data_IF_883682103237
#
_entry.id   IF_883682103237
#
_cell.length_a   1.000
_cell.length_b   1.000
_cell.length_c   1.000
_cell.angle_alpha   90.00
_cell.angle_beta   90.00
_cell.angle_gamma   90.00
#
_symmetry.space_group_name_H-M   'P 1'
#
loop_
_entity.id
_entity.type
_entity.pdbx_description
1 polymer ?
#
# COMPACT_ATOMS: atom_id res chain seq x y z
N UNK A 1 -21.03 -41.60 42.02
CA UNK A 1 -20.78 -41.23 40.50
C UNK A 1 -19.32 -42.05 40.23
N UNK A 2 -20.23 -42.89 39.03
CA UNK A 2 -19.63 -44.34 38.25
C UNK A 2 -18.21 -43.73 38.00
N UNK A 3 -16.81 -44.00 37.82
CA UNK A 3 -15.60 -44.05 37.60
C UNK A 3 -15.97 -43.04 36.35
N UNK A 4 -16.52 -43.92 35.16
CA UNK A 4 -16.65 -43.10 34.04
C UNK A 4 -16.95 -41.80 34.00
N UNK A 5 -17.70 -41.22 34.97
CA UNK A 5 -18.14 -39.73 34.89
C UNK A 5 -17.21 -39.19 35.69
N UNK A 6 -16.25 -39.60 36.82
CA UNK A 6 -15.38 -38.63 37.21
C UNK A 6 -14.17 -38.62 35.91
N UNK A 7 -14.27 -39.27 35.38
CA UNK A 7 -12.83 -39.79 34.34
C UNK A 7 -13.25 -38.67 32.96
N UNK A 8 -14.43 -38.50 32.86
CA UNK A 8 -15.12 -37.51 31.59
C UNK A 8 -14.60 -35.95 32.33
N UNK A 9 -15.32 -35.59 33.50
CA UNK A 9 -14.96 -34.16 34.34
C UNK A 9 -13.92 -33.87 34.50
N UNK A 10 -12.66 -35.21 34.69
CA UNK A 10 -11.41 -34.09 35.01
C UNK A 10 -10.93 -34.26 33.76
N UNK A 11 -11.22 -34.87 33.04
CA UNK A 11 -10.47 -34.23 31.36
C UNK A 11 -11.09 -33.21 30.86
N UNK A 12 -12.21 -32.85 31.03
CA UNK A 12 -12.92 -31.93 30.64
C UNK A 12 -12.75 -30.28 31.17
N UNK A 13 -12.51 -30.54 32.50
CA UNK A 13 -12.25 -29.15 33.34
C UNK A 13 -10.29 -29.01 33.22
N UNK A 14 -9.65 -30.02 33.13
CA UNK A 14 -8.13 -29.40 32.55
C UNK A 14 -8.30 -28.93 30.66
N UNK A 15 -8.99 -29.51 29.97
CA UNK A 15 -9.20 -29.10 28.89
C UNK A 15 -9.34 -27.88 28.72
N UNK A 16 -10.27 -27.27 29.14
CA UNK A 16 -11.09 -26.07 29.67
C UNK A 16 -9.58 -25.23 30.11
N UNK A 17 -9.07 -25.48 30.98
CA UNK A 17 -8.61 -24.90 31.70
C UNK A 17 -7.11 -24.36 30.48
N UNK A 18 -6.68 -25.40 30.04
CA UNK A 18 -5.51 -25.40 28.72
C UNK A 18 -6.64 -24.47 27.67
N UNK A 19 -7.46 -24.44 27.55
CA UNK A 19 -7.78 -23.77 26.58
C UNK A 19 -7.89 -22.40 26.85
N UNK A 20 -8.74 -22.35 27.70
CA UNK A 20 -8.86 -20.99 28.28
C UNK A 20 -7.15 -20.17 28.85
N UNK A 21 -6.50 -20.80 29.34
CA UNK A 21 -4.55 -19.92 29.13
C UNK A 21 -4.15 -19.40 27.70
N UNK A 22 -4.46 -20.71 26.65
CA UNK A 22 -4.13 -20.24 25.34
C UNK A 22 -4.68 -18.94 24.62
N UNK A 23 -6.21 -19.28 25.26
CA UNK A 23 -7.24 -17.95 24.86
C UNK A 23 -6.26 -16.36 24.70
N UNK A 24 -6.35 -16.76 26.66
CA UNK A 24 -5.59 -15.42 26.95
C UNK A 24 -4.55 -15.20 26.44
N UNK A 25 -3.19 -15.84 26.82
CA UNK A 25 -2.05 -15.69 26.19
C UNK A 25 -2.11 -15.09 24.39
N UNK A 26 -3.07 -15.34 23.60
CA UNK A 26 -3.12 -15.01 22.41
C UNK A 26 -3.84 -13.60 22.56
N UNK A 27 -4.77 -13.34 23.17
CA UNK A 27 -5.69 -12.14 23.42
C UNK A 27 -4.57 -11.15 23.69
N UNK A 28 -3.30 -11.42 24.85
CA UNK A 28 -2.43 -10.56 24.76
C UNK A 28 -1.19 -10.41 24.01
N UNK A 29 -1.01 -11.39 23.48
CA UNK A 29 0.22 -11.23 22.79
C UNK A 29 0.17 -10.66 20.67
N UNK A 30 -1.57 -11.42 20.33
CA UNK A 30 -2.21 -10.53 19.24
C UNK A 30 -1.69 -9.13 19.30
N UNK A 31 -1.59 -8.07 19.97
CA UNK A 31 -1.24 -6.75 19.75
C UNK A 31 0.20 -6.28 19.46
N UNK A 32 1.24 -7.25 19.77
CA UNK A 32 2.32 -7.27 19.48
C UNK A 32 2.57 -7.66 18.68
N UNK A 33 1.78 -8.88 18.24
CA UNK A 33 2.25 -9.35 17.03
C UNK A 33 1.84 -8.05 15.93
N UNK A 34 0.54 -7.49 15.88
CA UNK A 34 0.26 -7.13 15.19
C UNK A 34 1.43 -5.71 14.88
N UNK A 35 1.45 -5.07 15.46
CA UNK A 35 2.74 -3.83 15.99
C UNK A 35 3.77 -4.04 14.99
N UNK A 36 4.45 -5.27 15.49
CA UNK A 36 5.56 -6.04 15.21
C UNK A 36 5.43 -6.20 13.41
N UNK A 37 4.24 -7.20 12.77
CA UNK A 37 4.01 -6.99 11.81
C UNK A 37 3.66 -5.83 10.69
N UNK A 38 3.51 -4.96 11.43
CA UNK A 38 3.36 -3.31 10.83
C UNK A 38 4.51 -2.77 10.43
N UNK A 39 5.82 -3.10 11.73
CA UNK A 39 6.83 -2.30 11.59
C UNK A 39 7.93 -3.63 10.55
N UNK A 40 7.57 -4.30 10.64
CA UNK A 40 8.34 -5.39 9.44
C UNK A 40 8.13 -5.02 8.15
N UNK A 41 6.61 -4.62 8.01
CA UNK A 41 6.19 -4.50 6.55
C UNK A 41 7.12 -2.72 6.00
N UNK A 42 6.91 -2.21 7.67
CA UNK A 42 7.31 -0.58 6.71
C UNK A 42 9.16 -0.62 6.61
N UNK A 43 9.93 -1.76 7.68
CA UNK A 43 10.71 -2.08 7.14
C UNK A 43 11.17 -1.93 5.92
N UNK A 44 10.48 -3.13 5.32
CA UNK A 44 10.76 -3.69 4.25
C UNK A 44 10.93 -2.90 2.79
N UNK A 45 9.50 -2.06 3.21
CA UNK A 45 9.22 -0.82 1.89
C UNK A 45 10.41 -0.03 1.93
N UNK A 46 10.88 0.14 3.07
CA UNK A 46 12.37 1.04 3.18
C UNK A 46 13.64 0.88 2.56
N UNK A 47 13.47 -0.96 2.98
CA UNK A 47 14.96 -1.65 2.22
C UNK A 47 14.50 -1.91 0.97
N UNK A 48 13.49 -1.62 0.15
CA UNK A 48 13.26 -2.32 -1.50
C UNK A 48 12.97 -0.59 -1.51
N UNK A 49 12.51 0.54 -1.43
CA UNK A 49 12.52 1.81 -2.00
C UNK A 49 13.23 2.85 -0.33
N UNK A 50 14.48 3.00 -0.70
CA UNK A 50 14.86 3.89 0.25
C UNK A 50 14.27 5.45 0.28
N UNK A 51 14.18 5.75 -0.92
CA UNK A 51 13.15 6.79 -1.32
C UNK A 51 11.69 7.36 -1.07
N UNK A 52 11.05 6.39 -0.45
CA UNK A 52 9.82 6.28 -0.29
C UNK A 52 9.86 6.65 1.50
N UNK A 53 9.47 7.71 1.60
CA UNK A 53 9.60 8.58 2.89
C UNK A 53 8.09 8.28 3.61
N UNK A 54 7.00 8.67 2.95
CA UNK A 54 5.85 7.97 3.78
C UNK A 54 4.74 7.27 2.72
N UNK A 55 5.06 5.55 3.06
CA UNK A 55 4.38 4.82 2.02
C UNK A 55 2.92 4.96 2.47
N UNK A 56 1.95 4.69 1.59
CA UNK A 56 0.24 4.60 1.85
C UNK A 56 0.00 3.21 1.71
N UNK A 57 -0.40 2.61 2.84
CA UNK A 57 -1.15 1.43 3.09
C UNK A 57 -2.22 1.09 2.50
N UNK A 58 -2.73 0.22 1.72
CA UNK A 58 -4.29 -0.01 1.60
C UNK A 58 -4.27 -1.25 1.33
N UNK A 59 -5.66 -2.01 1.60
CA UNK A 59 -6.20 -3.51 1.32
C UNK A 59 -6.92 -3.46 0.25
N UNK A 60 -6.70 -4.28 -0.87
CA UNK A 60 -7.20 -4.39 -1.79
C UNK A 60 -7.55 -6.17 -2.13
N UNK A 61 -8.60 -6.29 -2.43
CA UNK A 61 -9.28 -7.54 -2.31
C UNK A 61 -8.76 -7.77 -4.10
N UNK A 62 -8.24 -9.17 -4.55
CA UNK A 62 -7.66 -9.43 -5.81
C UNK A 62 -9.05 -10.82 -6.21
N UNK A 63 -8.77 -10.40 -7.46
CA UNK A 63 -9.97 -11.16 -7.88
C UNK A 63 -10.53 -12.84 -7.72
N UNK A 64 -8.83 -13.39 -6.92
CA UNK A 64 -9.56 -14.39 -6.38
C UNK A 64 -10.46 -14.16 -4.65
N UNK A 65 -10.47 -13.45 -4.23
CA UNK A 65 -10.98 -12.94 -3.00
C UNK A 65 -10.23 -12.50 -2.00
N UNK A 66 -8.82 -12.92 -2.52
CA UNK A 66 -7.69 -12.50 -0.93
C UNK A 66 -7.18 -11.23 -0.83
N UNK A 67 -6.97 -11.08 0.57
CA UNK A 67 -7.18 -9.10 0.57
C UNK A 67 -5.36 -8.90 0.42
N UNK A 68 -5.18 -8.19 -0.40
CA UNK A 68 -3.74 -7.63 -0.61
C UNK A 68 -3.46 -6.17 -0.10
N UNK A 69 -2.39 -6.46 0.81
CA UNK A 69 -1.60 -5.36 0.89
C UNK A 69 -0.72 -4.22 0.06
N UNK A 70 -0.97 -2.84 -0.45
CA UNK A 70 -0.35 -2.84 -1.45
C UNK A 70 0.28 -1.24 -0.62
N UNK A 71 1.40 -1.02 -0.57
CA UNK A 71 2.03 0.67 -0.28
C UNK A 71 2.50 1.01 -1.20
N UNK A 72 1.88 2.26 -1.57
CA UNK A 72 2.25 3.34 -2.59
C UNK A 72 3.02 4.13 -2.27
N UNK A 73 4.12 4.28 -3.14
CA UNK A 73 5.41 5.22 -3.27
C UNK A 73 5.07 6.18 -4.16
N UNK A 74 5.89 7.59 -3.86
CA UNK A 74 6.11 8.54 -4.99
C UNK A 74 6.68 7.89 -6.34
N UNK A 75 6.06 8.26 -7.55
CA UNK A 75 6.90 8.20 -8.84
C UNK A 75 6.32 6.80 -9.01
N UNK A 76 5.02 6.27 -8.53
CA UNK A 76 4.48 5.04 -9.44
C UNK A 76 5.49 3.67 -9.08
N UNK A 77 5.87 3.81 -8.58
CA UNK A 77 6.06 2.61 -7.29
C UNK A 77 5.12 2.36 -6.42
N UNK A 78 5.48 0.83 -6.46
CA UNK A 78 4.31 -0.18 -5.51
C UNK A 78 5.08 -1.25 -4.81
N UNK A 79 4.63 -1.39 -3.96
CA UNK A 79 5.21 -2.48 -2.93
C UNK A 79 3.48 -3.35 -2.59
N UNK A 80 3.80 -4.91 -3.02
CA UNK A 80 2.31 -5.46 -2.72
C UNK A 80 2.72 -6.95 -1.91
N UNK A 81 2.07 -7.14 -0.73
CA UNK A 81 2.47 -8.07 -0.24
C UNK A 81 1.29 -9.49 -0.49
N UNK A 82 1.72 -10.44 -1.03
CA UNK A 82 1.09 -11.23 -1.19
C UNK A 82 1.54 -12.55 -0.03
N UNK A 83 0.39 -13.74 -0.06
CA UNK A 83 0.51 -14.44 0.67
C UNK A 83 0.12 -16.12 -0.07
N UNK A 84 1.05 -17.09 0.20
CA UNK A 84 0.64 -18.73 0.07
C UNK A 84 0.40 -19.31 0.82
N UNK A 85 -0.16 -20.42 0.93
CA UNK A 85 -0.92 -21.24 1.76
C UNK A 85 -1.19 -22.28 1.11
N UNK A 86 -1.51 -23.87 1.76
CA UNK A 86 -1.73 -25.11 0.95
C UNK A 86 -4.00 -24.11 0.07
N UNK A 87 -4.11 -23.42 0.74
CA UNK A 87 -5.62 -22.99 0.31
C UNK A 87 -5.44 -22.29 -0.88
N UNK A 88 -4.61 -21.36 -1.24
CA UNK A 88 -4.08 -20.08 -2.12
C UNK A 88 -4.52 -19.85 -3.23
N UNK A 89 -4.45 -20.96 -3.97
CA UNK A 89 -4.01 -21.33 -5.23
C UNK A 89 -2.89 -20.58 -5.76
N UNK A 90 -2.26 -20.79 -5.16
CA UNK A 90 -0.65 -20.01 -5.41
C UNK A 90 0.30 -21.29 -5.52
N UNK A 91 0.98 -21.52 -5.25
CA UNK A 91 2.26 -22.85 -5.61
C UNK A 91 2.24 -22.97 -3.82
N UNK A 92 2.19 -24.26 -3.67
CA UNK A 92 2.19 -24.62 -1.96
C UNK A 92 3.44 -24.51 -1.04
N UNK A 93 3.20 -23.95 -0.35
CA UNK A 93 4.54 -23.80 0.61
C UNK A 93 4.83 -25.47 1.75
N UNK A 94 5.99 -25.38 1.74
CA UNK A 94 5.92 -27.08 2.06
C UNK A 94 5.45 -27.03 3.65
N UNK A 95 5.78 -25.94 4.83
CA UNK A 95 5.29 -26.23 6.37
C UNK A 95 4.45 -25.15 6.44
N UNK A 96 4.02 -24.24 5.78
CA UNK A 96 3.04 -23.13 6.14
C UNK A 96 2.70 -22.06 5.59
N UNK A 97 2.21 -20.67 6.00
CA UNK A 97 2.27 -20.31 5.48
C UNK A 97 3.11 -18.97 5.05
N UNK A 98 3.71 -18.40 4.08
CA UNK A 98 4.49 -17.77 3.14
C UNK A 98 4.17 -16.22 2.76
N UNK A 99 4.66 -15.22 3.30
CA UNK A 99 4.25 -13.98 2.85
C UNK A 99 5.51 -13.23 2.30
N UNK A 100 5.38 -12.67 1.39
CA UNK A 100 6.53 -12.28 0.57
C UNK A 100 5.79 -10.39 0.16
N UNK A 101 6.52 -9.80 0.58
CA UNK A 101 6.87 -8.26 -0.30
C UNK A 101 7.44 -8.16 -1.52
N UNK A 102 6.47 -7.61 -2.56
CA UNK A 102 7.13 -7.42 -3.79
C UNK A 102 7.34 -6.09 -4.42
N UNK A 103 8.59 -5.14 -4.35
CA UNK A 103 8.29 -3.95 -5.07
C UNK A 103 8.24 -3.92 -6.60
N UNK A 104 8.05 -3.50 -7.22
CA UNK A 104 7.47 -3.13 -8.88
C UNK A 104 7.70 -1.66 -8.88
N UNK A 105 8.61 -1.59 -9.94
CA UNK A 105 8.78 -0.09 -10.45
C UNK A 105 7.74 0.25 -11.70
N UNK A 106 7.40 1.79 -11.81
CA UNK A 106 6.58 1.98 -12.89
C UNK A 106 6.21 1.19 -14.23
N UNK A 107 7.42 0.32 -15.02
CA UNK A 107 7.72 -0.49 -16.23
C UNK A 107 6.81 -1.80 -15.75
N UNK A 108 6.75 -2.06 -14.42
CA UNK A 108 6.51 -3.53 -13.69
C UNK A 108 7.75 -4.45 -13.95
N UNK A 109 8.86 -3.63 -13.44
CA UNK A 109 9.86 -4.55 -13.74
C UNK A 109 10.24 -4.63 -11.88
N UNK A 110 10.59 -5.46 -11.08
CA UNK A 110 11.06 -6.01 -9.77
C UNK A 110 12.41 -5.33 -9.56
N UNK A 111 11.90 -4.19 -8.23
CA UNK A 111 13.21 -3.92 -7.81
C UNK A 111 13.69 -4.52 -6.98
N UNK A 112 12.73 -4.84 -5.85
CA UNK A 112 13.30 -6.03 -4.61
C UNK A 112 12.14 -6.75 -4.24
N UNK A 113 12.53 -7.69 -3.50
CA UNK A 113 11.54 -9.00 -2.99
C UNK A 113 11.89 -9.04 -1.41
N UNK A 114 11.41 -9.06 -0.57
CA UNK A 114 11.64 -9.08 1.03
C UNK A 114 10.30 -10.31 1.50
N UNK A 115 10.75 -11.22 2.40
CA UNK A 115 10.15 -12.08 2.94
C UNK A 115 9.75 -11.80 4.64
N UNK A 116 8.45 -11.54 4.49
CA UNK A 116 7.69 -10.64 5.38
C UNK A 116 7.73 -11.73 6.81
N UNK A 117 7.34 -12.69 6.80
CA UNK A 117 6.52 -14.14 7.21
C UNK A 117 6.67 -14.83 6.58
N UNK A 118 7.21 -16.57 7.22
CA UNK A 118 7.67 -17.45 6.87
C UNK A 118 7.32 -18.56 7.93
N UNK A 119 6.86 -20.01 7.40
CA UNK A 119 6.86 -21.39 8.56
C UNK A 119 7.55 -21.93 8.37
N UNK A 120 8.93 -22.24 6.93
CA UNK A 120 9.71 -23.14 6.65
C UNK A 120 10.51 -23.54 7.77
N UNK A 121 11.22 -25.19 7.26
CA UNK A 121 12.23 -25.56 8.16
C UNK A 121 13.41 -24.99 7.90
N UNK A 122 13.41 -24.38 9.43
CA UNK A 122 15.12 -23.50 9.91
C UNK A 122 16.06 -24.48 9.24
N UNK A 123 16.86 -24.17 8.30
CA UNK A 123 18.32 -24.52 7.92
C UNK A 123 17.81 -24.97 6.14
N UNK A 124 16.69 -24.82 5.84
CA UNK A 124 16.21 -25.72 4.32
C UNK A 124 15.12 -24.83 4.18
N UNK A 125 13.87 -24.64 4.12
CA UNK A 125 13.10 -24.50 3.91
C UNK A 125 13.08 -22.49 4.03
N UNK A 126 13.48 -22.25 5.14
CA UNK A 126 13.99 -20.72 5.67
C UNK A 126 14.77 -20.08 4.82
N UNK A 127 16.04 -20.50 4.03
CA UNK A 127 16.57 -20.35 3.56
C UNK A 127 15.85 -19.21 2.33
N UNK A 128 15.01 -19.40 2.21
CA UNK A 128 14.31 -18.28 1.35
C UNK A 128 14.24 -16.72 1.54
N UNK A 129 14.55 -16.54 3.33
CA UNK A 129 15.27 -15.11 3.66
C UNK A 129 16.86 -14.68 3.29
N UNK A 130 17.11 -15.22 2.61
CA UNK A 130 18.80 -15.14 2.08
C UNK A 130 18.47 -13.48 1.20
N UNK A 131 19.53 -13.15 1.60
CA UNK A 131 19.78 -12.28 0.05
C UNK A 131 20.32 -12.52 -0.90
N UNK A 132 21.14 -13.60 -0.73
CA UNK A 132 21.77 -13.97 -2.00
C UNK A 132 20.74 -14.43 -2.76
N UNK A 133 20.51 -15.49 -2.35
CA UNK A 133 18.57 -15.50 -3.22
C UNK A 133 17.95 -15.00 -3.71
N UNK A 134 17.09 -14.32 -2.67
CA UNK A 134 16.13 -13.11 -2.98
C UNK A 134 16.40 -11.96 -4.23
N UNK A 135 18.23 -11.82 -4.35
CA UNK A 135 18.32 -10.93 -5.26
C UNK A 135 18.48 -11.24 -6.44
N UNK A 136 17.96 -12.51 -7.13
CA UNK A 136 17.76 -13.45 -7.97
C UNK A 136 16.29 -12.58 -8.58
N UNK A 137 15.92 -12.75 -7.95
CA UNK A 137 14.29 -11.76 -8.45
C UNK A 137 14.16 -10.10 -8.85
N UNK A 138 15.38 -9.19 -8.60
CA UNK A 138 15.60 -8.12 -8.79
C UNK A 138 16.11 -7.73 -10.04
N UNK A 139 15.35 -6.88 -10.99
CA UNK A 139 15.37 -7.13 -12.78
C UNK A 139 14.33 -7.65 -13.36
N UNK A 140 14.00 -8.71 -13.28
CA UNK A 140 13.01 -9.61 -13.78
C UNK A 140 11.54 -8.49 -13.91
N UNK A 141 10.48 -9.46 -14.75
CA UNK A 141 9.30 -8.67 -15.15
C UNK A 141 8.40 -9.75 -15.47
N UNK A 142 7.34 -9.82 -16.08
CA UNK A 142 6.41 -10.38 -17.09
C UNK A 142 6.97 -11.01 -18.08
N UNK A 143 7.50 -10.27 -18.60
CA UNK A 143 7.90 -9.98 -19.91
C UNK A 143 9.55 -10.50 -20.31
N UNK A 144 10.38 -10.01 -19.07
CA UNK A 144 11.77 -10.11 -18.93
C UNK A 144 12.26 -11.29 -18.06
N UNK A 145 12.51 -12.33 -18.28
CA UNK A 145 12.83 -13.09 -17.66
C UNK A 145 11.90 -14.04 -17.42
N UNK A 146 12.06 -15.96 -17.39
CA UNK A 146 11.14 -16.72 -17.24
C UNK A 146 11.14 -16.70 -15.72
N UNK A 147 9.90 -16.07 -14.86
CA UNK A 147 9.85 -16.20 -13.11
C UNK A 147 9.25 -17.98 -12.83
N UNK A 148 10.15 -18.21 -12.97
CA UNK A 148 10.17 -20.21 -12.76
C UNK A 148 11.87 -20.21 -12.13
N UNK A 149 11.01 -21.78 -11.76
CA UNK A 149 12.20 -21.98 -10.65
C UNK A 149 13.36 -22.92 -11.45
N UNK A 150 14.71 -23.02 -12.33
CA UNK A 150 15.47 -23.55 -12.97
C UNK A 150 15.34 -25.01 -12.68
N UNK A 151 15.41 -25.35 -12.09
CA UNK A 151 15.41 -27.02 -11.44
C UNK A 151 14.20 -27.89 -11.82
N UNK A 152 12.80 -26.61 -11.92
CA UNK A 152 11.71 -27.31 -12.34
C UNK A 152 11.71 -27.02 -13.92
N UNK A 153 11.98 -26.27 -14.29
CA UNK A 153 11.71 -25.51 -15.70
C UNK A 153 12.89 -24.80 -16.01
N UNK A 154 13.46 -26.24 -17.24
CA UNK A 154 15.24 -25.58 -17.46
C UNK A 154 15.43 -24.42 -18.11
N UNK A 155 14.58 -23.61 -18.52
CA UNK A 155 13.62 -22.00 -18.91
C UNK A 155 13.68 -20.96 -17.84
N UNK A 156 13.48 -21.54 -16.60
CA UNK A 156 13.92 -20.06 -15.15
C UNK A 156 15.00 -19.83 -15.48
N UNK A 157 14.44 -18.19 -14.61
CA UNK A 157 15.83 -17.43 -14.38
C UNK A 157 16.47 -17.69 -13.03
N UNK A 158 15.24 -18.49 -12.26
CA UNK A 158 15.72 -18.25 -10.47
C UNK A 158 16.42 -19.84 -10.53
N UNK A 159 17.45 -19.90 -9.20
CA UNK A 159 17.56 -21.32 -9.14
C UNK A 159 17.23 -21.58 -7.46
N UNK A 160 16.98 -22.90 -7.39
CA UNK A 160 16.05 -23.60 -6.41
C UNK A 160 17.46 -23.42 -5.61
N UNK A 161 17.25 -22.72 -4.00
CA UNK A 161 17.74 -23.48 -2.72
C UNK A 161 17.67 -25.01 -2.59
N UNK A 162 18.98 -25.55 -2.80
CA UNK A 162 19.48 -27.03 -2.39
C UNK A 162 18.75 -27.59 -1.18
N UNK A 163 17.63 -28.83 -1.49
CA UNK A 163 17.21 -29.12 -0.42
C UNK A 163 15.67 -28.61 -0.24
N UNK A 164 15.63 -27.40 -0.76
CA UNK A 164 14.58 -26.83 -0.28
C UNK A 164 13.69 -26.01 -1.85
N UNK A 165 13.52 -27.14 -2.64
CA UNK A 165 12.85 -26.60 -3.94
C UNK A 165 11.22 -26.48 -4.05
N UNK A 166 10.81 -27.28 -3.05
CA UNK A 166 9.14 -26.54 -2.64
C UNK A 166 9.16 -25.05 -2.49
N UNK A 167 9.64 -24.92 -1.48
CA UNK A 167 9.64 -23.95 -0.79
C UNK A 167 9.93 -22.41 -1.74
N UNK A 168 11.41 -22.48 -2.84
CA UNK A 168 11.68 -22.10 -3.20
C UNK A 168 10.40 -21.70 -4.36
N UNK A 169 9.96 -22.49 -5.12
CA UNK A 169 8.62 -22.70 -6.08
C UNK A 169 7.58 -21.63 -5.69
N UNK A 170 7.24 -21.84 -4.23
CA UNK A 170 6.43 -20.95 -3.31
C UNK A 170 6.50 -19.72 -3.06
N UNK A 171 7.76 -19.04 -3.41
CA UNK A 171 7.98 -17.96 -3.43
C UNK A 171 7.97 -17.45 -4.78
N UNK A 172 8.81 -17.93 -5.93
CA UNK A 172 8.45 -18.07 -7.05
C UNK A 172 7.20 -17.75 -7.59
N UNK A 173 6.12 -18.35 -7.34
CA UNK A 173 4.72 -18.27 -7.79
C UNK A 173 3.79 -17.09 -7.24
N UNK A 174 4.30 -16.70 -5.58
CA UNK A 174 3.77 -15.74 -5.01
C UNK A 174 4.68 -14.16 -6.04
N UNK A 175 5.74 -14.61 -6.04
CA UNK A 175 6.44 -13.54 -6.99
C UNK A 175 5.66 -12.87 -8.20
N UNK A 176 5.65 -14.39 -8.70
CA UNK A 176 4.85 -14.25 -10.73
C UNK A 176 3.14 -13.59 -10.20
N UNK A 177 2.60 -14.04 -8.81
CA UNK A 177 0.72 -13.75 -8.74
C UNK A 177 0.84 -12.25 -8.58
N UNK A 178 1.89 -11.65 -7.69
CA UNK A 178 2.17 -10.35 -7.71
C UNK A 178 2.33 -9.32 -8.76
N UNK A 179 3.07 -9.63 -9.53
CA UNK A 179 3.31 -9.15 -10.92
C UNK A 179 2.11 -9.04 -11.79
N UNK A 180 1.38 -10.22 -11.66
CA UNK A 180 0.62 -10.42 -12.47
C UNK A 180 -1.07 -9.72 -12.22
N UNK A 181 -1.31 -9.53 -10.27
CA UNK A 181 -1.91 -8.23 -9.78
C UNK A 181 -1.96 -7.13 -10.75
N UNK A 182 -0.43 -6.57 -10.82
CA UNK A 182 -0.05 -5.10 -10.88
C UNK A 182 -0.11 -4.98 -12.51
N UNK A 183 0.03 -6.58 -13.33
CA UNK A 183 -0.63 -6.33 -14.74
C UNK A 183 -1.99 -5.87 -14.73
N UNK A 184 -2.75 -6.74 -14.05
CA UNK A 184 -3.74 -6.53 -13.70
C UNK A 184 -4.50 -5.10 -13.42
N UNK A 185 -3.83 -4.60 -12.83
CA UNK A 185 -4.09 -3.00 -12.16
C UNK A 185 -4.02 -2.02 -13.11
N UNK A 186 -3.51 -2.40 -14.27
CA UNK A 186 -3.13 -0.78 -15.52
C UNK A 186 -1.61 -0.51 -15.43
N UNK A 187 -0.33 -0.98 -14.06
CA UNK A 187 0.47 -0.32 -13.89
C UNK A 187 0.16 1.23 -13.40
N UNK A 188 -1.10 0.99 -12.20
CA UNK A 188 -1.62 2.03 -11.19
C UNK A 188 -1.60 1.01 -9.84
N UNK A 189 -0.32 1.28 -9.02
CA UNK A 189 -0.44 0.94 -7.90
C UNK A 189 -1.86 1.33 -7.12
N UNK A 190 -2.69 0.34 -7.12
CA UNK A 190 -4.01 0.57 -7.15
C UNK A 190 -4.76 1.54 -6.27
N UNK A 191 -4.60 2.87 -6.94
CA UNK A 191 -5.48 4.11 -6.48
C UNK A 191 -6.96 3.65 -6.96
N UNK A 192 -7.65 4.26 -6.09
CA UNK A 192 -9.18 4.44 -7.03
C UNK A 192 -8.89 5.19 -7.87
N UNK A 193 -9.08 4.60 -9.26
CA UNK A 193 -8.84 5.14 -10.49
C UNK A 193 -9.43 7.10 -10.64
N UNK A 194 -8.38 7.97 -10.43
CA UNK A 194 -9.25 9.33 -10.69
C UNK A 194 -10.99 9.27 -10.70
N UNK A 195 -11.33 8.30 -11.70
CA UNK A 195 -12.58 8.49 -12.47
C UNK A 195 -13.77 7.42 -11.58
N UNK A 196 -12.89 6.47 -10.68
CA UNK A 196 -13.97 6.12 -9.54
C UNK A 196 -14.37 7.25 -8.81
N UNK A 197 -13.02 7.92 -7.77
CA UNK A 197 -13.25 8.71 -7.45
C UNK A 197 -14.07 10.15 -7.53
N UNK A 198 -13.91 10.37 -8.76
CA UNK A 198 -14.88 11.55 -9.99
C UNK A 198 -16.06 11.15 -10.42
N UNK A 199 -16.25 9.63 -9.86
CA UNK A 199 -17.66 9.21 -10.58
C UNK A 199 -18.42 9.16 -8.96
N UNK A 200 -18.30 8.66 -7.90
CA UNK A 200 -18.59 8.60 -6.66
C UNK A 200 -18.93 10.24 -6.10
N UNK A 201 -17.86 11.12 -6.52
CA UNK A 201 -17.95 12.45 -6.06
C UNK A 201 -19.02 12.85 -6.78
N UNK A 202 -19.36 12.69 -8.03
CA UNK A 202 -20.01 12.99 -9.38
C UNK A 202 -21.72 12.68 -8.57
N UNK A 203 -21.71 11.50 -8.16
CA UNK A 203 -22.63 10.88 -7.81
C UNK A 203 -23.58 11.16 -6.25
N UNK A 204 -22.38 11.70 -5.36
CA UNK A 204 -22.71 12.15 -3.95
C UNK A 204 -23.11 14.00 -4.19
N UNK A 205 -22.80 14.63 -5.54
CA UNK A 205 -23.04 15.83 -6.12
C UNK A 205 -24.72 15.75 -6.25
N UNK A 206 -24.64 14.37 -6.98
CA UNK A 206 -26.26 14.82 -7.96
C UNK A 206 -27.29 13.86 -6.56
N UNK A 207 -26.58 13.63 -5.82
CA UNK A 207 -27.72 13.34 -4.39
C UNK A 207 -28.07 14.40 -3.54
N UNK A 208 -26.63 15.28 -3.34
CA UNK A 208 -27.55 16.51 -2.61
C UNK A 208 -27.94 17.28 -3.35
N UNK A 209 -27.45 17.66 -4.72
CA UNK A 209 -28.21 18.78 -5.72
C UNK A 209 -29.52 17.57 -6.67
N UNK A 210 -30.86 17.11 -5.62
CA UNK A 210 -31.94 16.77 -6.17
C UNK A 210 -32.37 17.34 -7.17
N UNK A 211 -31.63 17.05 -8.45
CA UNK A 211 -32.90 17.05 -9.65
C UNK A 211 -33.16 16.11 -10.14
N UNK A 212 -34.41 15.98 -9.90
CA UNK A 212 -35.43 14.77 -10.32
C UNK A 212 -35.39 14.99 -11.84
N UNK A 213 -34.95 13.85 -12.37
CA UNK A 213 -34.90 13.47 -13.77
C UNK A 213 -36.26 13.81 -14.33
N UNK A 214 -36.16 14.03 -16.11
CA UNK A 214 -37.24 14.72 -16.68
C UNK A 214 -38.40 13.83 -17.34
N UNK A 215 -39.27 13.24 -17.04
CA UNK A 215 -40.66 12.76 -17.11
C UNK A 215 -40.57 12.38 -18.66
N UNK A 216 -40.66 11.47 -19.59
CA UNK A 216 -41.21 11.29 -20.81
C UNK A 216 -42.03 12.02 -21.75
N UNK A 217 -41.53 12.75 -22.55
CA UNK A 217 -42.30 13.21 -23.48
C UNK A 217 -43.79 12.45 -23.91
N UNK A 218 -45.09 13.35 -23.87
CA UNK A 218 -46.14 12.42 -24.21
C UNK A 218 -46.84 14.41 -24.59
N UNK A 219 -46.83 14.44 -25.31
CA UNK A 219 -48.36 14.97 -25.73
C UNK A 219 -49.34 15.96 -25.35
N UNK A 220 -49.09 17.29 -25.08
CA UNK A 220 -50.20 18.02 -25.63
C UNK A 220 -50.07 19.42 -26.08
N UNK A 221 -50.77 19.72 -26.98
CA UNK A 221 -51.00 21.44 -27.83
C UNK A 221 -51.00 22.15 -26.97
N UNK A 222 -50.98 23.50 -27.66
CA UNK A 222 -51.26 24.97 -27.36
C UNK A 222 -50.55 25.92 -26.98
N UNK A 223 -50.48 27.12 -27.50
CA UNK A 223 -49.75 28.54 -27.09
C UNK A 223 -50.48 29.34 -26.55
N UNK A 224 -50.21 30.53 -26.21
CA UNK A 224 -48.71 31.58 -26.14
C UNK A 224 -47.93 31.81 -25.54
N UNK A 225 -46.79 32.88 -26.15
CA UNK A 225 -46.07 33.88 -26.14
C UNK A 225 -46.43 34.84 -24.34
N UNK A 226 -45.36 34.49 -23.47
CA UNK A 226 -45.78 36.28 -22.65
C UNK A 226 -43.84 36.25 -22.81
N UNK A 227 -43.43 37.15 -22.62
CA UNK A 227 -42.03 38.16 -22.42
C UNK A 227 -41.87 38.39 -20.57
N UNK A 228 -40.97 37.67 -20.23
CA UNK A 228 -40.42 38.60 -18.78
C UNK A 228 -38.65 38.15 -19.22
N UNK A 229 -37.85 39.66 -19.20
CA UNK A 229 -36.55 40.40 -19.34
C UNK A 229 -35.62 39.88 -18.88
N UNK A 230 -34.29 39.93 -19.51
CA UNK A 230 -32.93 39.67 -19.24
C UNK A 230 -32.55 40.25 -17.17
N UNK A 231 -31.66 39.78 -16.75
CA UNK A 231 -30.82 40.47 -15.59
C UNK A 231 -29.21 39.57 -15.85
N UNK A 232 -28.61 40.61 -16.21
CA UNK A 232 -26.91 40.10 -16.12
C UNK A 232 -26.66 40.02 -14.64
N UNK A 233 -26.12 38.80 -14.21
CA UNK A 233 -25.31 38.75 -12.80
C UNK A 233 -23.72 39.05 -12.42
N UNK A 234 -23.94 40.60 -12.86
CA UNK A 234 -22.39 40.68 -12.78
C UNK A 234 -22.07 42.06 -11.55
N UNK A 235 -22.26 40.98 -10.68
CA UNK A 235 -21.79 42.21 -9.28
C UNK A 235 -20.69 40.73 -8.48
N UNK A 236 -21.02 40.21 -8.69
CA UNK A 236 -20.23 39.00 -8.07
C UNK A 236 -18.72 38.85 -7.57
N UNK A 237 -17.67 39.56 -9.03
CA UNK A 237 -16.28 39.06 -9.23
C UNK A 237 -15.61 40.33 -8.89
N UNK A 238 -16.37 41.75 -8.33
CA UNK A 238 -15.66 43.02 -8.48
C UNK A 238 -15.33 42.92 -6.72
N UNK A 239 -16.10 41.56 -5.54
CA UNK A 239 -15.27 41.79 -4.44
C UNK A 239 -14.14 41.26 -3.89
N UNK A 240 -13.67 40.41 -4.94
CA UNK A 240 -12.83 39.50 -4.59
C UNK A 240 -11.23 39.81 -5.00
N UNK A 241 -11.12 40.77 -6.26
CA UNK A 241 -10.40 41.38 -6.86
C UNK A 241 -9.73 43.18 -5.65
N UNK A 242 -10.62 43.44 -5.09
CA UNK A 242 -9.97 44.47 -4.11
C UNK A 242 -9.88 43.70 -2.87
N UNK A 243 -10.31 42.72 -2.28
CA UNK A 243 -9.51 41.73 -1.31
C UNK A 243 -7.82 41.69 -1.68
N UNK A 244 -7.94 40.83 -2.95
CA UNK A 244 -6.74 40.09 -2.93
C UNK A 244 -5.71 41.28 -3.59
N UNK A 245 -5.67 42.49 -3.77
CA UNK A 245 -4.75 43.35 -3.94
C UNK A 245 -4.48 44.07 -2.18
N UNK A 246 -5.15 44.02 -1.29
CA UNK A 246 -5.15 44.76 0.34
C UNK A 246 -4.10 43.41 0.73
N UNK A 247 -4.22 42.11 0.04
CA UNK A 247 -3.49 40.85 0.55
C UNK A 247 -2.17 41.09 0.09
N UNK A 248 -1.89 41.43 -1.12
CA UNK A 248 -0.88 41.74 -1.33
C UNK A 248 0.18 42.66 -1.19
N UNK A 249 -0.24 43.55 -0.47
CA UNK A 249 0.24 44.79 -0.16
C UNK A 249 0.58 44.77 1.05
N UNK A 250 -0.04 43.67 2.38
CA UNK A 250 0.24 43.17 3.45
C UNK A 250 1.88 42.45 3.54
N UNK A 251 1.69 41.71 2.16
CA UNK A 251 2.65 40.96 2.27
C UNK A 251 3.52 41.08 1.87
N UNK A 252 3.89 41.95 1.20
CA UNK A 252 5.08 42.90 0.45
C UNK A 252 5.79 43.76 1.58
N UNK A 253 4.75 44.24 2.53
CA UNK A 253 5.00 44.73 3.97
C UNK A 253 5.74 44.25 4.89
N UNK A 254 5.29 42.88 5.12
CA UNK A 254 6.06 41.69 5.50
C UNK A 254 7.55 41.17 5.51
N UNK A 255 7.41 40.99 4.44
CA UNK A 255 8.87 40.64 3.60
C UNK A 255 9.67 41.87 3.66
N UNK A 256 9.44 43.19 3.46
CA UNK A 256 10.34 44.25 3.45
C UNK A 256 10.83 44.96 5.21
N UNK A 257 10.19 44.34 5.69
CA UNK A 257 10.21 44.29 7.54
C UNK A 257 11.17 43.40 8.34
N UNK A 258 11.44 41.77 7.72
CA UNK A 258 12.04 41.27 7.77
C UNK A 258 13.75 41.34 6.95
N UNK A 259 13.23 41.63 5.92
CA UNK A 259 14.91 42.23 4.95
C UNK A 259 15.44 43.43 5.87
N UNK A 260 14.90 44.30 6.58
CA UNK A 260 15.37 45.48 7.75
C UNK A 260 16.14 44.67 9.01
N UNK A 261 15.87 43.53 9.13
CA UNK A 261 16.53 43.06 10.27
C UNK A 261 17.82 42.51 10.28
N UNK A 262 18.36 42.15 9.37
CA UNK A 262 18.98 41.36 8.75
C UNK A 262 20.63 42.30 8.31
N UNK A 263 20.58 43.59 8.57
CA UNK A 263 21.48 44.68 8.32
C UNK A 263 22.32 45.12 9.79
N UNK A 264 22.97 44.50 10.38
CA UNK A 264 23.64 45.06 11.86
C UNK A 264 24.83 44.55 11.00
N UNK A 265 25.83 45.80 10.80
CA UNK A 265 27.78 45.02 10.59
C UNK A 265 28.02 44.16 11.68
N UNK A 266 28.69 43.65 10.64
CA UNK A 266 29.97 42.96 12.32
C UNK A 266 31.08 43.63 12.16
N UNK A 267 31.40 44.03 13.59
CA UNK A 267 32.86 44.39 13.78
C UNK A 267 33.64 43.88 13.63
N UNK A 268 35.44 44.39 12.43
CA UNK A 268 36.33 43.44 12.32
C UNK A 268 36.80 44.19 13.71
N UNK A 269 37.50 43.27 14.27
CA UNK A 269 38.84 43.22 15.20
C UNK A 269 39.73 41.92 14.50
N UNK A 270 40.94 42.79 13.69
CA UNK A 270 42.09 42.22 13.73
C UNK A 270 43.02 41.98 14.76
N UNK A 271 43.74 41.28 15.30
CA UNK A 271 45.45 42.35 15.76
C UNK A 271 45.70 40.43 16.80
N UNK A 272 46.78 40.32 16.07
CA UNK A 272 47.84 40.14 16.72
C UNK A 272 48.49 38.49 17.22
N UNK A 273 49.06 37.48 16.48
CA UNK A 273 50.24 37.54 16.98
C UNK A 273 50.63 36.08 18.22
N UNK A 274 51.68 34.98 17.64
CA UNK A 274 53.10 34.81 16.69
C UNK A 274 53.70 33.99 17.83
N UNK A 275 54.33 33.14 17.38
CA UNK A 275 55.32 32.24 17.36
C UNK A 275 55.85 31.49 18.64
N UNK A 276 55.95 29.85 18.59
CA UNK A 276 57.14 29.56 18.70
C UNK A 276 56.11 27.73 18.73
#
# INVERSE_FOLDING_TARGET
MNNMVKMVVTLSLISALAAGALAFADKMTRKKIAMQAKLKAARAVKKIFPDCAAPVERIVKSKKGEAITVYDCPGQKACFIFSSNSASGISRPYSGLIRVMVGVDSRGTIEGVEVITQSETPGLGANIEEKSWIGQFKGLSLTKGKLAVKKVDRTGSIDAISGATISSKAVTGIVKAALEFYAASGGKSAAPSEKARNQRFNRARQRKHGVMGPRSRANRLSAPLRAIQRKPRGKRVRRNKKQLEGLKLQLREKIRMRSSRAMTPARTMQSTGGAK
#
